data_IF_643539083979
#
_entry.id   IF_643539083979
#
_cell.length_a   1.000
_cell.length_b   1.000
_cell.length_c   1.000
_cell.angle_alpha   90.00
_cell.angle_beta   90.00
_cell.angle_gamma   90.00
#
_symmetry.space_group_name_H-M   'P 1'
#
loop_
_entity.id
_entity.type
_entity.pdbx_description
1 polymer ?
#
# COMPACT_ATOMS: atom_id res chain seq x y z
N UNK A 1 -33.95 41.46 45.42
CA UNK A 1 -33.84 39.94 45.74
C UNK A 1 -34.17 39.42 44.42
N UNK A 2 -33.36 39.15 43.74
CA UNK A 2 -33.35 37.92 42.43
C UNK A 2 -32.37 37.94 41.57
N UNK A 3 -30.64 37.41 42.09
CA UNK A 3 -30.00 37.40 40.75
C UNK A 3 -29.87 36.64 39.83
N UNK A 4 -29.95 37.05 38.40
CA UNK A 4 -29.90 35.54 37.40
C UNK A 4 -28.30 35.50 37.03
N UNK A 5 -27.41 34.97 37.81
CA UNK A 5 -26.25 34.46 36.98
C UNK A 5 -26.47 33.97 35.76
N UNK A 6 -26.33 34.33 34.59
CA UNK A 6 -25.73 33.18 33.46
C UNK A 6 -24.41 33.77 32.95
N UNK A 7 -23.56 32.38 33.26
CA UNK A 7 -22.34 32.16 32.66
C UNK A 7 -22.09 31.92 31.61
N UNK A 8 -20.92 32.59 31.29
CA UNK A 8 -20.29 32.27 30.02
C UNK A 8 -20.04 30.66 29.99
N UNK A 9 -20.78 30.16 28.85
CA UNK A 9 -20.41 29.06 28.28
C UNK A 9 -20.42 28.71 26.81
N UNK A 10 -19.56 29.31 25.68
CA UNK A 10 -19.87 29.24 24.36
C UNK A 10 -18.89 29.24 23.55
N UNK A 11 -17.79 28.19 23.18
CA UNK A 11 -16.57 28.32 22.61
C UNK A 11 -15.54 27.40 22.54
N UNK A 12 -15.78 26.65 23.38
CA UNK A 12 -14.74 25.44 23.28
C UNK A 12 -14.96 24.22 22.08
N UNK A 13 -16.27 23.87 22.32
CA UNK A 13 -16.85 22.97 21.45
C UNK A 13 -17.06 23.16 20.31
N UNK A 14 -17.08 24.66 19.76
CA UNK A 14 -17.36 24.85 18.22
C UNK A 14 -15.76 24.70 17.58
N UNK A 15 -14.77 24.87 18.50
CA UNK A 15 -13.39 24.92 17.97
C UNK A 15 -12.77 23.26 17.97
N UNK A 16 -13.34 22.57 18.54
CA UNK A 16 -13.01 21.27 18.45
C UNK A 16 -13.40 20.96 17.33
N UNK A 17 -15.02 21.31 17.44
CA UNK A 17 -15.67 20.26 16.31
C UNK A 17 -14.55 20.99 15.13
N UNK A 18 -14.30 21.74 14.51
CA UNK A 18 -13.94 22.06 13.61
C UNK A 18 -12.78 21.52 13.01
N UNK A 19 -12.04 21.25 14.31
CA UNK A 19 -10.28 20.35 13.89
C UNK A 19 -10.67 19.10 13.65
N UNK A 20 -12.23 18.57 13.83
CA UNK A 20 -12.73 17.32 13.63
C UNK A 20 -12.81 17.04 12.10
N UNK A 21 -13.54 18.01 11.21
CA UNK A 21 -13.67 17.83 10.13
C UNK A 21 -12.91 18.80 9.49
N UNK A 22 -11.12 18.15 9.12
CA UNK A 22 -10.34 18.05 7.99
C UNK A 22 -10.62 17.61 6.34
N UNK A 23 -11.26 18.66 5.75
CA UNK A 23 -11.43 18.61 4.40
C UNK A 23 -9.96 18.68 3.20
N UNK A 24 -9.01 19.39 3.50
CA UNK A 24 -8.02 19.98 2.77
C UNK A 24 -7.30 18.50 2.16
N UNK A 25 -7.27 18.88 0.64
CA UNK A 25 -6.78 18.12 -0.47
C UNK A 25 -5.41 18.48 -0.75
N UNK A 26 -4.41 17.98 -0.98
CA UNK A 26 -3.38 18.76 -1.40
C UNK A 26 -3.12 17.43 -2.60
N UNK A 27 -2.79 18.05 -3.91
CA UNK A 27 -3.07 17.30 -4.68
C UNK A 27 -0.97 16.99 -4.76
N UNK A 28 -0.70 15.71 -5.38
CA UNK A 28 0.33 15.50 -6.14
C UNK A 28 1.56 16.99 -6.77
N UNK A 29 2.38 16.61 -7.08
CA UNK A 29 3.19 17.73 -7.76
C UNK A 29 2.76 16.94 -9.25
N UNK A 30 3.11 17.99 -10.30
CA UNK A 30 2.51 17.43 -11.56
C UNK A 30 3.66 16.12 -11.81
N UNK A 31 4.88 16.52 -11.05
CA UNK A 31 6.26 15.60 -12.25
C UNK A 31 6.48 14.79 -11.10
N UNK A 32 5.75 14.48 -10.16
CA UNK A 32 5.62 13.05 -9.17
C UNK A 32 4.31 12.49 -9.66
N UNK A 33 3.55 13.15 -9.81
CA UNK A 33 1.93 12.07 -10.71
C UNK A 33 2.35 12.01 -11.93
N UNK A 34 3.52 12.66 -13.25
CA UNK A 34 3.59 11.62 -14.10
C UNK A 34 4.68 10.35 -14.25
N UNK A 35 5.82 10.83 -13.38
CA UNK A 35 6.91 9.93 -12.99
C UNK A 35 6.31 8.29 -12.24
N UNK A 36 5.33 8.88 -11.01
CA UNK A 36 4.54 7.43 -10.29
C UNK A 36 4.82 6.27 -11.24
N UNK A 37 5.53 4.91 -10.60
CA UNK A 37 5.29 3.89 -10.83
C UNK A 37 3.89 2.99 -11.10
N UNK A 38 2.82 3.62 -10.55
CA UNK A 38 1.38 3.44 -10.49
C UNK A 38 0.56 4.44 -11.41
N UNK A 39 -0.39 4.20 -11.55
CA UNK A 39 -1.67 4.90 -12.09
C UNK A 39 -2.88 4.79 -11.68
N UNK A 40 -3.79 5.49 -11.44
CA UNK A 40 -4.96 5.36 -11.21
C UNK A 40 -5.94 4.26 -11.87
N UNK A 41 -4.85 3.78 -13.04
CA UNK A 41 -6.21 2.54 -13.75
C UNK A 41 -6.00 1.63 -13.38
N UNK A 42 -4.52 1.00 -12.48
CA UNK A 42 -4.31 -0.19 -11.90
C UNK A 42 -5.48 0.13 -11.19
N UNK A 43 -6.09 0.68 -9.76
CA UNK A 43 -7.46 0.11 -9.25
C UNK A 43 -8.44 -0.22 -9.91
N UNK A 44 -8.48 -0.35 -11.21
CA UNK A 44 -9.94 -0.36 -12.24
C UNK A 44 -9.16 -1.78 -12.36
N UNK A 45 -7.87 -1.77 -12.93
CA UNK A 45 -7.54 -3.14 -13.43
C UNK A 45 -7.46 -4.51 -11.99
N UNK A 46 -7.19 -3.91 -10.80
CA UNK A 46 -7.13 -4.76 -9.24
C UNK A 46 -8.36 -5.05 -9.54
N UNK A 47 -9.45 -4.39 -9.22
CA UNK A 47 -11.03 -4.89 -9.29
C UNK A 47 -11.72 -5.32 -10.33
N UNK A 48 -11.34 -5.04 -11.56
CA UNK A 48 -11.65 -5.99 -12.71
C UNK A 48 -10.92 -7.38 -12.40
N UNK A 49 -10.27 -7.70 -12.07
CA UNK A 49 -9.69 -9.29 -12.20
C UNK A 49 -8.63 -9.08 -10.93
N UNK A 50 -8.65 -9.21 -9.43
CA UNK A 50 -7.95 -9.32 -8.72
C UNK A 50 -7.07 -10.44 -8.75
N UNK A 51 -6.97 -11.59 -9.12
CA UNK A 51 -6.47 -12.85 -8.62
C UNK A 51 -5.01 -12.04 -10.35
N UNK A 52 -5.47 -12.23 -11.91
CA UNK A 52 -4.94 -11.91 -12.62
C UNK A 52 -3.78 -10.66 -12.18
N UNK A 53 -4.78 -9.70 -11.47
CA UNK A 53 -3.56 -8.36 -11.55
C UNK A 53 -2.26 -8.89 -10.41
N UNK A 54 -2.80 -9.62 -9.17
CA UNK A 54 -1.75 -10.75 -7.99
C UNK A 54 -0.86 -11.33 -9.13
N UNK A 55 -1.13 -11.99 -9.86
CA UNK A 55 -0.20 -12.94 -10.77
C UNK A 55 0.50 -12.06 -11.54
N UNK A 56 0.76 -10.98 -11.81
CA UNK A 56 1.52 -10.02 -13.26
C UNK A 56 2.00 -9.41 -11.78
N UNK A 57 1.70 -8.66 -11.24
CA UNK A 57 3.05 -8.75 -9.85
C UNK A 57 3.54 -9.25 -9.28
N UNK A 58 3.41 -10.48 -9.19
CA UNK A 58 4.28 -12.07 -8.40
C UNK A 58 5.29 -11.88 -9.41
N UNK A 59 5.02 -11.74 -10.67
CA UNK A 59 6.31 -11.71 -11.69
C UNK A 59 7.39 -10.73 -11.38
N UNK A 60 7.23 -9.68 -10.60
CA UNK A 60 8.33 -8.68 -10.34
C UNK A 60 9.52 -9.49 -9.41
N UNK A 61 9.22 -10.55 -8.77
CA UNK A 61 9.96 -11.42 -8.26
C UNK A 61 10.43 -12.17 -8.68
N UNK A 62 12.02 -12.70 -8.62
CA UNK A 62 12.96 -14.04 -9.03
C UNK A 62 12.01 -15.31 -8.16
N UNK A 63 11.07 -15.98 -8.70
CA UNK A 63 10.93 -17.61 -8.51
C UNK A 63 11.70 -18.67 -8.74
N UNK A 64 11.88 -19.52 -7.88
CA UNK A 64 13.09 -20.36 -8.14
C UNK A 64 11.63 -21.79 -8.60
N UNK A 65 10.99 -21.97 -8.01
CA UNK A 65 9.70 -22.73 -8.73
C UNK A 65 8.58 -21.92 -9.00
N UNK A 66 8.10 -21.65 -10.37
CA UNK A 66 6.57 -20.76 -10.28
C UNK A 66 5.59 -21.27 -9.81
N UNK A 67 4.77 -20.52 -9.00
CA UNK A 67 3.71 -21.03 -8.56
C UNK A 67 2.87 -21.35 -9.56
N UNK A 68 1.37 -22.27 -8.91
CA UNK A 68 0.19 -22.69 -9.73
C UNK A 68 -1.21 -22.33 -9.45
N UNK A 69 -1.01 -22.00 -8.45
CA UNK A 69 -2.42 -21.12 -8.17
C UNK A 69 -1.78 -19.66 -7.19
N UNK A 70 -3.14 -18.75 -7.75
CA UNK A 70 -2.38 -17.28 -7.18
C UNK A 70 -2.66 -17.21 -5.35
N UNK A 71 -4.15 -17.53 -4.93
CA UNK A 71 -4.76 -17.77 -3.71
C UNK A 71 -5.55 -18.96 -4.08
N UNK A 72 -5.29 -19.99 -2.95
CA UNK A 72 -6.15 -20.71 -2.42
C UNK A 72 -6.66 -20.37 -0.92
N UNK A 73 -8.30 -20.09 -1.27
CA UNK A 73 -9.27 -19.45 0.17
C UNK A 73 -10.22 -20.62 0.64
N UNK A 74 -9.60 -21.97 0.31
CA UNK A 74 -11.06 -23.07 0.97
C UNK A 74 -11.18 -22.89 2.02
N UNK A 75 -10.26 -22.69 3.02
CA UNK A 75 -10.24 -22.99 4.54
C UNK A 75 -10.15 -21.72 5.33
N UNK A 76 -10.85 -20.37 5.05
CA UNK A 76 -10.82 -19.28 5.72
C UNK A 76 -10.46 -19.40 7.55
N UNK A 77 -9.93 -18.47 7.76
CA UNK A 77 -9.34 -17.11 7.38
C UNK A 77 -7.49 -17.50 7.00
N UNK A 78 -7.54 -18.94 6.66
CA UNK A 78 -6.36 -19.39 6.38
C UNK A 78 -5.91 -18.89 4.68
N UNK A 79 -5.60 -17.92 4.49
CA UNK A 79 -5.22 -17.91 2.91
C UNK A 79 -3.76 -18.65 3.06
N UNK A 80 -3.78 -18.92 1.39
CA UNK A 80 -2.69 -19.29 1.03
C UNK A 80 -2.36 -18.88 -0.34
N UNK A 81 -1.29 -17.84 -0.56
CA UNK A 81 -1.40 -16.72 -1.60
C UNK A 81 -0.16 -17.81 -2.80
N UNK A 82 0.01 -17.62 -3.90
CA UNK A 82 1.16 -18.28 -4.49
C UNK A 82 1.50 -19.93 -4.22
N UNK A 83 0.32 -20.42 -4.46
CA UNK A 83 0.58 -22.21 -3.77
C UNK A 83 1.81 -23.12 -4.85
N UNK A 84 2.12 -23.83 -4.73
CA UNK A 84 3.50 -24.53 -5.01
C UNK A 84 4.72 -23.38 -5.31
N UNK A 85 4.47 -21.92 -5.46
CA UNK A 85 5.39 -21.20 -5.88
C UNK A 85 7.02 -21.24 -4.66
N UNK A 86 7.95 -21.68 -5.07
CA UNK A 86 9.27 -21.74 -4.23
C UNK A 86 10.16 -20.03 -4.84
N UNK A 87 10.36 -19.39 -3.71
CA UNK A 87 11.53 -18.51 -3.84
C UNK A 87 12.26 -18.63 -2.40
N UNK A 88 13.77 -18.17 -2.66
CA UNK A 88 14.33 -17.68 -1.66
C UNK A 88 14.75 -15.58 -1.96
N UNK A 89 14.49 -15.22 0.16
CA UNK A 89 14.36 -13.99 0.26
C UNK A 89 15.46 -13.38 -0.23
N UNK A 90 16.86 -13.78 0.39
CA UNK A 90 18.01 -13.53 0.24
C UNK A 90 18.56 -13.17 -1.78
N UNK A 91 18.17 -14.08 -1.96
CA UNK A 91 18.11 -14.45 -3.86
C UNK A 91 17.13 -12.95 -4.63
N UNK A 92 16.15 -12.99 -4.01
CA UNK A 92 15.43 -11.38 -4.40
C UNK A 92 15.67 -10.54 -3.94
N UNK A 93 16.69 -10.27 -2.78
CA UNK A 93 17.46 -8.85 -2.31
C UNK A 93 18.75 -8.54 -2.36
N UNK A 94 19.38 -9.91 -2.88
CA UNK A 94 21.27 -9.25 -3.00
C UNK A 94 21.05 -9.99 -4.56
N UNK A 95 21.49 -11.43 -4.74
CA UNK A 95 22.23 -12.52 -5.13
C UNK A 95 21.68 -11.66 -6.89
N UNK A 96 20.55 -11.80 -7.22
CA UNK A 96 19.89 -11.01 -8.40
C UNK A 96 20.34 -9.81 -8.98
N UNK A 97 20.45 -8.92 -8.35
CA UNK A 97 21.07 -7.50 -8.18
C UNK A 97 22.79 -7.77 -8.49
N UNK A 98 23.65 -8.44 -7.73
CA UNK A 98 25.12 -8.70 -7.92
C UNK A 98 25.24 -8.96 -9.47
N UNK A 99 23.84 -10.58 -9.58
CA UNK A 99 24.21 -11.01 -10.72
C UNK A 99 23.75 -10.02 -12.10
N UNK A 100 23.39 -9.02 -11.93
CA UNK A 100 23.16 -7.93 -13.07
C UNK A 100 24.17 -6.70 -12.90
N UNK A 101 25.31 -7.13 -12.35
CA UNK A 101 26.05 -6.24 -12.38
C UNK A 101 25.74 -4.85 -11.06
N UNK A 102 25.52 -4.76 -10.34
CA UNK A 102 24.32 -4.30 -8.89
C UNK A 102 25.73 -4.20 -8.13
N UNK A 103 27.26 -5.22 -7.95
CA UNK A 103 27.18 -5.23 -6.88
C UNK A 103 28.09 -3.94 -6.38
N UNK A 104 28.49 -3.18 -7.00
CA UNK A 104 28.84 -2.03 -5.92
C UNK A 104 27.93 -0.85 -5.80
N UNK A 105 27.06 -1.05 -6.32
CA UNK A 105 25.57 -0.47 -5.51
C UNK A 105 25.88 -0.57 -3.75
N UNK A 106 25.70 0.50 -3.20
CA UNK A 106 25.68 0.28 -1.46
C UNK A 106 24.24 -0.40 -1.49
N UNK A 107 24.21 -1.31 -0.58
CA UNK A 107 22.96 -1.78 -0.21
C UNK A 107 22.75 -1.44 1.64
N UNK A 108 23.36 -0.87 1.93
CA UNK A 108 23.22 -0.69 3.58
C UNK A 108 24.21 0.50 4.04
N UNK A 109 24.37 1.10 4.74
CA UNK A 109 25.02 2.00 5.55
C UNK A 109 24.79 2.29 7.39
#
# INVERSE_FOLDING_TARGET
MTNDSTTTQGSSGETLSNLSHEERHFDPPEDLAEHANLKADAYEAAQADPLGFWAEQAERVSWAEPFTDVLDWDDPPFAKWFVGGKLNASYNCVDRHVEQGRGDKVAFH
#
